data_IF_773344494013
#
_entry.id   IF_773344494013
#
_cell.length_a   1.000
_cell.length_b   1.000
_cell.length_c   1.000
_cell.angle_alpha   90.00
_cell.angle_beta   90.00
_cell.angle_gamma   90.00
#
_symmetry.space_group_name_H-M   'P 1'
#
loop_
_entity.id
_entity.type
_entity.pdbx_description
1 polymer ?
#
# COMPACT_ATOMS: atom_id res chain seq x y z
N UNK A 1 -11.61 4.60 -2.47
CA UNK A 1 -11.15 3.99 -0.98
C UNK A 1 -10.71 2.67 -1.68
N UNK A 2 -9.83 2.09 -1.12
CA UNK A 2 -9.33 0.74 -1.18
C UNK A 2 -8.65 -0.25 0.27
N UNK A 3 -8.57 -0.83 0.18
CA UNK A 3 -7.40 -1.16 1.15
C UNK A 3 -6.17 -1.13 1.30
N UNK A 4 -5.51 -1.50 0.38
CA UNK A 4 -4.12 -1.44 -0.34
C UNK A 4 -3.77 -1.76 -1.64
N UNK A 5 -3.30 -0.49 -2.42
CA UNK A 5 -2.18 -1.23 -3.82
C UNK A 5 -2.08 -1.39 -3.89
N UNK A 6 -1.61 -2.48 -5.16
CA UNK A 6 -0.86 -2.93 -6.01
C UNK A 6 0.51 -2.36 -5.76
N UNK A 7 1.63 -2.72 -6.30
CA UNK A 7 2.99 -1.73 -6.65
C UNK A 7 4.11 -2.89 -7.36
N UNK A 8 5.45 -2.46 -6.96
CA UNK A 8 6.45 -3.65 -7.04
C UNK A 8 6.77 -4.63 -5.99
N UNK A 9 6.59 -5.39 -6.93
CA UNK A 9 6.62 -6.82 -5.86
C UNK A 9 8.10 -6.97 -4.94
N UNK A 10 8.56 -7.84 -4.28
CA UNK A 10 10.22 -7.83 -3.70
C UNK A 10 10.40 -8.65 -4.65
N UNK A 11 12.01 -8.29 -4.68
CA UNK A 11 12.82 -8.96 -5.64
C UNK A 11 11.98 -8.64 -7.37
N UNK A 12 11.43 -8.04 -7.37
CA UNK A 12 10.89 -7.28 -8.95
C UNK A 12 12.45 -7.36 -9.68
N UNK A 13 12.59 -7.90 -10.53
CA UNK A 13 14.25 -7.98 -11.41
C UNK A 13 13.74 -8.85 -12.68
N UNK A 14 14.32 -9.78 -13.34
CA UNK A 14 14.21 -10.27 -14.33
C UNK A 14 13.38 -11.63 -14.40
N UNK A 15 11.98 -12.34 -14.54
CA UNK A 15 11.08 -10.81 -15.09
C UNK A 15 11.00 -10.28 -14.16
N UNK A 16 10.58 -8.72 -14.75
CA UNK A 16 10.31 -7.58 -13.55
C UNK A 16 8.46 -7.64 -13.20
N UNK A 17 8.36 -7.66 -12.40
CA UNK A 17 6.80 -7.89 -11.83
C UNK A 17 6.74 -6.60 -10.82
N UNK A 18 5.91 -6.01 -11.47
CA UNK A 18 4.75 -4.33 -10.91
C UNK A 18 3.59 -4.52 -11.42
N UNK A 19 2.72 -4.03 -10.26
CA UNK A 19 1.24 -3.86 -10.53
C UNK A 19 1.11 -3.24 -11.36
N UNK A 20 -0.21 -3.56 -12.56
CA UNK A 20 -0.72 -2.56 -13.46
C UNK A 20 -0.99 -1.20 -12.70
N UNK A 21 -1.41 -1.35 -11.52
CA UNK A 21 -1.89 -0.41 -10.35
C UNK A 21 -1.23 1.01 -10.85
N UNK A 22 -0.04 0.88 -11.04
CA UNK A 22 0.76 1.79 -11.12
C UNK A 22 1.11 2.70 -12.34
N UNK A 23 0.68 1.76 -13.47
CA UNK A 23 0.76 2.55 -14.73
C UNK A 23 -1.00 2.95 -14.78
N UNK A 24 -1.81 2.62 -14.14
CA UNK A 24 -3.24 3.37 -13.78
C UNK A 24 -3.25 4.59 -13.42
N UNK A 25 -2.81 4.67 -12.39
CA UNK A 25 -2.51 5.88 -11.25
C UNK A 25 -1.82 6.57 -12.02
N UNK A 26 -0.68 6.83 -12.78
CA UNK A 26 -0.03 7.48 -13.90
C UNK A 26 -0.74 8.55 -14.48
N UNK A 27 -2.06 7.98 -15.08
CA UNK A 27 -2.55 8.31 -15.99
C UNK A 27 -4.35 8.57 -16.11
N UNK A 28 -4.52 8.22 -14.51
CA UNK A 28 -6.05 8.65 -14.68
C UNK A 28 -6.35 9.64 -13.29
N UNK A 29 -6.67 10.79 -13.44
CA UNK A 29 -6.47 11.58 -12.76
C UNK A 29 -7.73 11.69 -11.73
N UNK A 30 -7.39 10.64 -10.41
CA UNK A 30 -7.87 10.01 -9.72
C UNK A 30 -7.56 10.44 -8.14
N UNK A 31 -8.10 10.52 -6.52
CA UNK A 31 -7.69 10.48 -5.60
C UNK A 31 -7.95 9.27 -5.00
N UNK A 32 -7.10 8.26 -4.06
CA UNK A 32 -7.13 6.99 -3.93
C UNK A 32 -6.93 7.41 -2.48
N UNK A 33 -7.62 6.72 -1.36
CA UNK A 33 -7.05 6.38 -0.15
C UNK A 33 -7.19 5.46 0.40
N UNK A 34 -5.74 5.14 1.03
CA UNK A 34 -5.58 3.63 0.80
C UNK A 34 -4.59 3.43 1.98
N UNK A 35 -4.54 2.42 3.04
CA UNK A 35 -3.39 2.34 3.94
C UNK A 35 -2.22 1.55 2.98
N UNK A 36 -1.64 2.10 2.42
CA UNK A 36 -0.30 2.27 1.72
C UNK A 36 -0.84 1.17 0.48
N UNK A 37 0.52 0.38 0.02
CA UNK A 37 0.31 -0.41 -0.71
C UNK A 37 0.62 -2.05 0.17
N UNK A 38 0.14 -3.16 -0.30
CA UNK A 38 -0.40 -4.52 0.65
C UNK A 38 1.14 -5.06 1.01
N UNK A 39 1.19 -5.20 2.24
CA UNK A 39 2.35 -5.64 2.91
C UNK A 39 3.58 -6.53 2.52
N UNK A 40 3.26 -7.48 1.55
CA UNK A 40 3.93 -8.54 0.85
C UNK A 40 4.77 -7.73 -0.38
N UNK A 41 4.17 -6.78 -0.32
CA UNK A 41 5.16 -5.70 -2.02
C UNK A 41 6.44 -4.83 -1.39
N UNK A 42 7.34 -4.05 -2.08
CA UNK A 42 8.41 -3.77 -1.92
C UNK A 42 8.23 -2.50 -1.96
N UNK A 43 7.83 -1.48 -0.72
CA UNK A 43 7.71 -0.59 -0.39
C UNK A 43 8.68 0.77 -1.16
N UNK A 44 10.26 0.38 -0.91
CA UNK A 44 11.00 1.22 -0.96
C UNK A 44 10.46 1.45 -2.97
N UNK A 45 11.14 0.63 -3.38
CA UNK A 45 10.86 0.12 -4.89
C UNK A 45 9.14 0.77 -5.33
N UNK A 46 8.00 0.88 -5.15
CA UNK A 46 6.93 1.37 -5.21
C UNK A 46 7.07 2.67 -4.81
N UNK A 47 6.97 3.34 -3.96
CA UNK A 47 7.35 4.82 -3.59
C UNK A 47 8.87 5.65 -4.41
N UNK A 48 9.11 4.69 -5.00
CA UNK A 48 10.66 5.38 -6.10
C UNK A 48 9.72 5.22 -7.34
N UNK A 49 8.65 4.12 -7.52
CA UNK A 49 8.05 4.15 -9.04
C UNK A 49 6.83 5.21 -9.04
N UNK A 50 6.20 4.89 -8.35
CA UNK A 50 5.09 6.39 -8.18
C UNK A 50 5.70 7.54 -8.59
N UNK A 51 6.54 7.70 -7.89
CA UNK A 51 7.66 8.86 -8.15
C UNK A 51 8.24 9.37 -9.63
N UNK A 52 8.89 8.55 -10.19
CA UNK A 52 8.76 8.26 -11.35
C UNK A 52 7.69 8.46 -12.27
N UNK A 53 6.35 7.89 -11.87
CA UNK A 53 5.77 7.78 -12.93
C UNK A 53 4.77 8.71 -12.53
N UNK A 54 5.19 10.22 -11.88
CA UNK A 54 4.23 11.43 -11.31
C UNK A 54 3.28 11.43 -10.61
N UNK A 55 3.15 10.40 -9.91
CA UNK A 55 1.97 10.20 -9.18
C UNK A 55 2.48 10.71 -7.68
N UNK A 56 1.19 11.51 -7.54
CA UNK A 56 1.36 12.73 -5.97
C UNK A 56 0.72 11.51 -4.56
N UNK A 57 1.74 11.29 -3.82
CA UNK A 57 1.57 10.53 -2.61
C UNK A 57 1.78 11.40 -1.58
N UNK A 58 0.63 11.49 -0.50
CA UNK A 58 0.64 11.88 0.96
C UNK A 58 0.25 11.41 2.04
N UNK A 59 0.89 11.78 2.99
CA UNK A 59 0.08 10.74 4.24
C UNK A 59 -1.10 11.41 4.83
N UNK A 60 -1.81 10.92 5.32
CA UNK A 60 -3.44 11.40 6.13
C UNK A 60 -2.78 11.77 7.40
N UNK A 61 -2.00 13.13 8.02
CA UNK A 61 -1.93 13.07 9.16
C UNK A 61 -0.76 12.22 9.88
N UNK A 62 -0.21 12.21 8.86
CA UNK A 62 1.03 11.25 9.26
C UNK A 62 2.67 11.38 7.77
N UNK A 63 3.65 11.53 8.30
CA UNK A 63 5.03 11.12 7.60
C UNK A 63 5.63 9.87 7.48
N UNK A 64 4.87 8.91 7.80
CA UNK A 64 5.50 7.49 8.14
C UNK A 64 3.99 7.18 7.15
N UNK A 65 4.75 6.03 5.81
CA UNK A 65 4.10 5.59 5.00
C UNK A 65 3.51 4.15 5.22
N UNK A 66 2.07 4.00 5.67
CA UNK A 66 1.45 2.92 6.34
C UNK A 66 1.73 1.31 5.54
N UNK A 67 2.13 0.45 6.04
CA UNK A 67 2.46 -0.91 5.89
C UNK A 67 1.16 -1.86 5.69
N UNK A 68 0.28 -0.86 4.97
CA UNK A 68 -1.18 -1.85 5.09
C UNK A 68 -1.63 -2.65 6.21
N UNK A 69 -1.20 -3.84 6.97
CA UNK A 69 -1.55 -3.94 8.34
C UNK A 69 -1.15 -3.12 9.45
N UNK A 70 0.36 -2.25 9.32
CA UNK A 70 0.90 -1.76 9.96
C UNK A 70 0.94 -0.23 9.97
N UNK A 71 0.55 0.57 10.80
CA UNK A 71 0.60 2.12 10.67
C UNK A 71 1.68 2.40 10.09
N UNK A 72 2.79 2.20 10.56
CA UNK A 72 4.23 2.35 9.34
C UNK A 72 5.01 1.26 9.05
N UNK A 73 5.15 1.52 7.78
CA UNK A 73 6.21 0.08 6.96
C UNK A 73 7.52 0.77 7.34
N UNK A 74 8.10 1.85 7.93
CA UNK A 74 9.60 2.00 8.33
C UNK A 74 10.04 3.06 7.11
N UNK A 75 9.22 3.10 6.28
CA UNK A 75 9.50 4.53 5.23
C UNK A 75 8.97 5.68 5.64
N UNK A 76 9.98 6.81 5.33
CA UNK A 76 9.42 8.09 5.16
C UNK A 76 8.14 8.38 4.11
N UNK A 77 7.81 10.01 3.61
CA UNK A 77 6.47 10.40 3.23
C UNK A 77 7.51 11.84 3.29
N UNK A 78 7.25 12.58 1.97
CA UNK A 78 7.71 13.75 1.83
C UNK A 78 6.58 14.75 2.23
N UNK A 79 5.89 14.38 2.24
CA UNK A 79 4.32 14.88 2.15
C UNK A 79 3.19 14.76 2.73
N UNK A 80 2.42 15.03 3.99
CA UNK A 80 1.10 15.18 5.04
C UNK A 80 0.62 16.01 4.65
N UNK A 81 -0.92 15.13 4.65
CA UNK A 81 -2.20 16.21 5.16
C UNK A 81 -2.47 16.30 5.81
N UNK A 82 -3.65 17.43 6.66
CA UNK A 82 -3.95 17.16 8.19
C UNK A 82 -4.89 16.99 8.22
N UNK A 83 -5.92 17.35 7.06
CA UNK A 83 -7.93 18.10 6.97
C UNK A 83 -8.34 17.18 5.77
N UNK A 84 -9.39 16.88 5.73
CA UNK A 84 -10.13 16.55 4.40
C UNK A 84 -10.35 17.84 3.84
N UNK A 85 -9.79 18.88 4.19
CA UNK A 85 -9.94 20.13 3.36
C UNK A 85 -8.88 20.53 2.41
N UNK A 86 -7.51 20.29 3.40
CA UNK A 86 -6.17 19.86 2.84
C UNK A 86 -6.14 19.37 1.28
N UNK A 87 -6.55 18.12 1.56
CA UNK A 87 -6.53 16.60 0.53
C UNK A 87 -7.85 17.00 -0.71
N UNK A 88 -8.89 18.22 -0.15
CA UNK A 88 -9.63 19.11 -1.48
C UNK A 88 -8.60 19.53 -1.95
N UNK A 89 -7.97 20.92 -1.23
CA UNK A 89 -7.01 21.69 -1.74
C UNK A 89 -6.32 20.95 -2.70
N UNK A 90 -5.67 20.08 -2.43
CA UNK A 90 -4.40 19.29 -3.85
C UNK A 90 -4.90 18.99 -4.87
N UNK A 91 -6.22 18.71 -4.75
CA UNK A 91 -6.95 17.93 -5.54
C UNK A 91 -7.46 19.31 -6.68
N UNK A 92 -7.42 20.07 -5.99
CA UNK A 92 -8.04 21.43 -7.14
C UNK A 92 -7.20 21.81 -7.75
N UNK A 93 -5.83 22.16 -6.88
CA UNK A 93 -4.51 22.33 -7.26
C UNK A 93 -4.22 21.42 -8.56
N UNK A 94 -4.48 20.35 -8.11
CA UNK A 94 -4.09 19.21 -9.74
C UNK A 94 -4.35 19.20 -10.53
N UNK A 95 -5.93 20.18 -10.80
CA UNK A 95 -6.64 19.59 -11.16
C UNK A 95 -6.17 21.36 -12.13
N UNK A 96 -6.46 22.85 -11.81
CA UNK A 96 -5.89 23.86 -11.63
C UNK A 96 -4.45 23.49 -13.21
N UNK A 97 -3.68 22.86 -12.49
CA UNK A 97 -2.27 22.61 -13.22
C UNK A 97 -2.39 21.47 -14.54
N UNK A 98 -3.85 21.15 -14.58
CA UNK A 98 -3.62 20.03 -15.22
C UNK A 98 -3.01 18.43 -15.24
N UNK A 99 -2.99 18.09 -14.03
CA UNK A 99 -1.74 17.10 -13.78
C UNK A 99 -3.15 15.80 -13.95
N UNK A 100 -2.37 14.83 -14.81
CA UNK A 100 -3.04 13.29 -14.96
C UNK A 100 -2.82 12.36 -14.27
N UNK A 101 -1.47 12.53 -13.47
CA UNK A 101 -1.66 11.62 -12.22
C UNK A 101 -2.25 11.58 -11.28
N UNK A 102 -2.34 10.80 -10.41
CA UNK A 102 -3.29 10.02 -9.21
C UNK A 102 -3.00 10.87 -7.85
N UNK A 103 -3.25 11.23 -6.73
CA UNK A 103 -3.25 11.74 -6.00
C UNK A 103 -3.69 10.56 -4.85
N UNK A 104 -2.36 9.49 -4.37
CA UNK A 104 -2.20 9.00 -3.33
C UNK A 104 -2.41 9.32 -2.09
N UNK A 105 -3.71 9.57 -1.23
CA UNK A 105 -3.90 9.43 0.22
C UNK A 105 -3.57 8.46 1.39
N UNK A 106 -2.65 8.49 1.69
CA UNK A 106 -2.24 7.17 2.52
C UNK A 106 -2.38 7.57 3.85
N UNK A 107 -3.71 6.38 4.39
CA UNK A 107 -4.15 6.77 5.83
C UNK A 107 -3.56 5.68 6.59
N UNK A 108 -3.03 5.48 7.61
CA UNK A 108 -3.00 4.16 8.34
C UNK A 108 -4.00 4.09 9.05
N UNK A 109 -3.90 2.44 8.97
CA UNK A 109 -4.59 1.63 10.13
C UNK A 109 -4.33 2.02 11.75
N UNK A 110 -5.54 2.56 12.62
CA UNK A 110 -5.46 2.98 13.74
C UNK A 110 -4.66 2.19 14.27
N UNK A 111 -3.72 2.72 15.20
CA UNK A 111 -2.24 1.95 16.34
C UNK A 111 -3.55 0.71 16.88
N UNK A 112 -3.99 1.11 17.44
CA UNK A 112 -5.17 -0.21 18.39
C UNK A 112 -5.86 -1.24 17.20
N UNK A 113 -5.55 -0.92 16.31
CA UNK A 113 -6.42 -2.02 15.13
C UNK A 113 -5.50 -2.55 14.37
N UNK A 114 -3.48 -1.67 14.22
CA UNK A 114 -3.02 -2.34 13.82
C UNK A 114 -2.22 -4.06 14.21
N UNK A 115 -2.38 -4.69 13.15
CA UNK A 115 -0.54 -5.75 13.82
C UNK A 115 0.06 -5.73 14.70
N UNK A 116 0.03 -6.29 15.69
CA UNK A 116 1.80 -6.23 15.99
C UNK A 116 3.08 -6.38 14.96
N UNK A 117 3.51 -5.48 14.98
CA UNK A 117 4.41 -5.50 14.00
C UNK A 117 5.68 -6.68 13.59
N UNK A 118 5.93 -6.94 15.02
CA UNK A 118 7.02 -8.36 14.93
C UNK A 118 6.00 -9.56 14.63
N UNK A 119 4.86 -9.44 14.96
CA UNK A 119 4.14 -10.75 14.48
C UNK A 119 3.64 -10.45 12.96
N UNK A 120 3.48 -9.45 12.13
CA UNK A 120 3.27 -9.34 10.98
C UNK A 120 4.73 -9.55 10.27
N UNK A 121 5.64 -9.21 10.64
CA UNK A 121 6.96 -9.25 10.39
C UNK A 121 7.66 -10.56 10.11
N UNK A 122 7.00 -11.50 11.07
CA UNK A 122 7.35 -13.07 11.22
C UNK A 122 6.52 -13.66 10.23
N UNK A 123 5.30 -13.69 10.01
CA UNK A 123 4.42 -14.19 9.07
C UNK A 123 4.81 -13.93 7.73
N UNK A 124 5.16 -12.23 7.46
CA UNK A 124 5.80 -12.25 5.88
C UNK A 124 6.93 -12.53 6.17
N UNK A 125 7.73 -13.17 6.50
CA UNK A 125 9.44 -13.71 5.85
C UNK A 125 8.75 -14.96 6.09
N UNK A 126 7.82 -15.75 6.71
CA UNK A 126 7.79 -17.16 6.25
C UNK A 126 6.75 -17.51 5.42
N UNK A 127 5.42 -16.18 4.79
CA UNK A 127 4.88 -16.16 3.67
C UNK A 127 5.89 -16.16 2.55
N UNK A 128 7.15 -15.69 2.41
CA UNK A 128 8.02 -15.49 1.79
C UNK A 128 8.53 -16.69 1.13
N UNK A 129 9.07 -17.16 2.24
CA UNK A 129 9.85 -18.53 2.39
C UNK A 129 9.03 -19.42 1.86
N UNK A 130 8.37 -19.49 2.17
CA UNK A 130 6.96 -20.71 1.59
C UNK A 130 6.38 -20.26 -0.07
N UNK A 131 7.27 -19.50 -0.30
CA UNK A 131 6.36 -19.10 -1.78
C UNK A 131 7.48 -19.10 -2.77
N UNK A 132 8.70 -18.72 -2.16
CA UNK A 132 9.59 -19.64 -2.81
C UNK A 132 10.07 -20.91 -2.69
N UNK A 133 10.09 -21.31 -1.90
CA UNK A 133 9.92 -22.85 -1.51
C UNK A 133 8.91 -23.63 -2.45
N UNK A 134 7.88 -23.25 -2.92
CA UNK A 134 6.57 -24.19 -3.24
C UNK A 134 6.76 -23.36 -5.13
N UNK A 135 7.97 -22.49 -5.53
CA UNK A 135 7.89 -22.18 -6.80
C UNK A 135 6.81 -20.86 -7.20
N UNK A 136 6.23 -20.48 -6.27
CA UNK A 136 4.77 -19.41 -6.89
C UNK A 136 5.32 -18.50 -7.44
N UNK A 137 4.35 -18.18 -8.53
CA UNK A 137 5.34 -16.69 -9.48
C UNK A 137 3.98 -16.77 -10.09
N UNK A 138 4.31 -15.43 -10.36
CA UNK A 138 3.07 -14.62 -11.14
C UNK A 138 2.02 -13.95 -10.66
N UNK A 139 0.67 -13.97 -11.13
CA UNK A 139 -0.63 -13.61 -10.78
C UNK A 139 -0.82 -14.51 -9.12
N UNK A 140 0.24 -15.63 -9.05
CA UNK A 140 -0.68 -16.68 -8.00
C UNK A 140 -0.06 -16.24 -6.38
N UNK A 141 1.26 -15.78 -6.02
CA UNK A 141 2.04 -14.60 -5.14
C UNK A 141 1.18 -14.06 -4.43
N UNK A 142 0.33 -13.05 -4.96
CA UNK A 142 -0.12 -12.18 -4.02
C UNK A 142 -1.37 -12.98 -3.00
N UNK A 143 -2.25 -13.88 -3.82
CA UNK A 143 -3.09 -14.84 -3.14
C UNK A 143 -2.53 -15.54 -2.08
N UNK A 144 -1.29 -16.17 -2.55
CA UNK A 144 -0.58 -17.15 -1.77
C UNK A 144 0.11 -16.45 -0.76
N UNK A 145 0.34 -15.27 -0.63
CA UNK A 145 1.26 -14.90 0.41
C UNK A 145 0.44 -14.03 1.26
N UNK A 146 -1.07 -13.80 0.88
CA UNK A 146 -2.13 -13.21 2.15
C UNK A 146 -2.64 -14.18 2.51
N UNK A 147 -2.91 -15.39 2.17
CA UNK A 147 -3.59 -16.69 2.77
C UNK A 147 -2.59 -16.63 3.36
N UNK A 148 -1.25 -16.91 3.37
CA UNK A 148 -0.34 -17.55 4.59
C UNK A 148 -0.40 -16.79 5.43
N UNK A 149 -0.44 -15.58 5.51
CA UNK A 149 -0.13 -14.29 6.29
C UNK A 149 -1.62 -14.47 7.31
N UNK A 150 -3.06 -14.83 6.36
CA UNK A 150 -4.19 -14.78 7.03
C UNK A 150 -3.84 -16.27 8.19
N UNK A 151 -3.13 -16.97 7.80
CA UNK A 151 -3.23 -18.43 8.45
C UNK A 151 -2.10 -18.07 10.09
N UNK A 152 -1.29 -18.01 9.46
CA UNK A 152 0.29 -17.04 10.26
C UNK A 152 -0.26 -16.38 11.46
N UNK A 153 -1.85 -15.52 10.81
CA UNK A 153 -1.76 -14.26 12.18
C UNK A 153 -2.78 -15.00 12.75
N UNK A 154 -3.42 -16.63 12.54
CA UNK A 154 -5.35 -16.90 13.33
C UNK A 154 -6.11 -15.81 12.73
N UNK A 155 -5.95 -15.35 11.47
CA UNK A 155 -7.36 -14.24 10.94
C UNK A 155 -7.24 -12.68 11.37
N UNK A 156 -6.21 -12.33 12.13
CA UNK A 156 -6.10 -11.07 12.79
C UNK A 156 -5.75 -9.77 11.66
N UNK A 157 -5.03 -10.58 11.18
CA UNK A 157 -4.58 -9.69 9.04
C UNK A 157 -6.12 -9.54 8.39
N UNK A 158 -6.54 -10.02 8.76
CA UNK A 158 -8.33 -10.20 8.08
C UNK A 158 -8.74 -9.09 8.95
N UNK A 159 -8.66 -8.83 10.09
CA UNK A 159 -9.49 -7.69 10.82
C UNK A 159 -9.10 -6.29 10.80
N UNK A 160 -7.63 -6.23 10.70
CA UNK A 160 -6.70 -4.87 10.22
C UNK A 160 -7.69 -4.75 8.85
N UNK A 161 -7.41 -5.59 7.59
CA UNK A 161 -7.72 -5.00 6.89
C UNK A 161 -9.33 -4.55 6.57
N UNK A 162 -10.20 -5.19 7.60
CA UNK A 162 -11.52 -4.72 7.10
C UNK A 162 -11.54 -3.19 8.02
N UNK A 163 -10.67 -2.62 9.05
CA UNK A 163 -10.59 -1.80 10.08
C UNK A 163 -10.22 -0.59 8.89
N UNK A 164 -8.95 -1.10 7.65
CA UNK A 164 -8.35 -0.11 6.96
C UNK A 164 -8.99 0.61 5.73
N UNK A 165 -9.85 -0.38 5.70
CA UNK A 165 -10.76 -0.20 4.20
C UNK A 165 -12.24 1.21 4.71
N UNK A 166 -13.02 1.38 3.89
CA UNK A 166 -13.99 2.27 3.83
C UNK A 166 -14.91 1.33 4.54
N UNK A 167 -15.70 1.52 5.75
CA UNK A 167 -16.85 0.39 6.29
C UNK A 167 -17.92 0.42 5.11
N UNK A 168 -18.00 -0.67 4.52
CA UNK A 168 -19.12 -0.84 3.81
C UNK A 168 -20.29 -0.35 4.87
N UNK A 169 -21.01 0.01 4.90
CA UNK A 169 -22.31 0.71 5.44
C UNK A 169 -23.40 1.64 4.09
#
# INVERSE_FOLDING_TARGET
ATGGLGGVHRGAGTPFDESSDLTTLSRTPITVVCAGVKSILDVPATLERLETLGVTVAGYRTKRFPGFYVADSGYELEWSLSSPQEVAATMAAADQLGLHGAIVVANPVPFEHQLDPAVHASALSEALAAAQSKGVRGKNVTPFLLDHIYQATGGASLEANVVGGPQQR
#
